data_IF_893450082510
#
_entry.id   IF_893450082510
#
_cell.length_a   1.000
_cell.length_b   1.000
_cell.length_c   1.000
_cell.angle_alpha   90.00
_cell.angle_beta   90.00
_cell.angle_gamma   90.00
#
_symmetry.space_group_name_H-M   'P 1'
#
loop_
_entity.id
_entity.type
_entity.pdbx_description
1 polymer ?
#
# COMPACT_ATOMS: atom_id res chain seq x y z
N UNK A 1 -6.86 21.91 1.60
CA UNK A 1 -6.60 21.77 0.16
C UNK A 1 -6.24 20.03 -0.78
N UNK A 2 -5.89 19.75 -0.16
CA UNK A 2 -5.68 18.13 -0.65
C UNK A 2 -6.43 17.16 -0.17
N UNK A 3 -7.30 17.66 1.00
CA UNK A 3 -9.05 16.53 0.59
C UNK A 3 -9.77 17.37 0.33
N UNK A 4 -9.72 18.36 -0.57
CA UNK A 4 -11.18 19.33 -1.29
C UNK A 4 -10.93 18.87 -3.00
N UNK A 5 -9.09 17.85 -2.96
CA UNK A 5 -8.74 17.74 -4.79
C UNK A 5 -8.98 16.41 -4.30
N UNK A 6 -9.44 15.77 -3.53
CA UNK A 6 -9.26 14.35 -3.11
C UNK A 6 -11.27 13.82 -4.07
N UNK A 7 -11.96 14.71 -3.40
CA UNK A 7 -13.54 14.65 -3.97
C UNK A 7 -13.67 13.88 -5.37
N UNK A 8 -13.35 14.35 -6.44
CA UNK A 8 -13.61 14.14 -7.69
C UNK A 8 -12.96 12.52 -7.69
N UNK A 9 -12.06 12.36 -7.49
CA UNK A 9 -11.25 11.27 -7.53
C UNK A 9 -12.21 10.23 -6.96
N UNK A 10 -12.45 10.25 -5.34
CA UNK A 10 -13.61 9.08 -4.59
C UNK A 10 -14.55 9.08 -5.22
N UNK A 11 -15.06 10.21 -5.90
CA UNK A 11 -16.65 10.27 -7.05
C UNK A 11 -16.61 9.51 -7.75
N UNK A 12 -15.34 9.48 -8.31
CA UNK A 12 -15.14 8.69 -9.99
C UNK A 12 -15.03 7.19 -9.67
N UNK A 13 -14.33 7.17 -8.51
CA UNK A 13 -14.40 5.68 -8.04
C UNK A 13 -15.50 5.24 -7.68
N UNK A 14 -16.47 5.83 -6.64
CA UNK A 14 -17.26 5.21 -6.00
C UNK A 14 -18.94 4.97 -7.23
N UNK A 15 -18.68 5.83 -8.19
CA UNK A 15 -19.33 5.93 -9.27
C UNK A 15 -19.62 4.90 -10.35
N UNK A 16 -18.47 3.99 -10.24
CA UNK A 16 -17.64 2.82 -11.00
C UNK A 16 -17.78 1.76 -10.06
N UNK A 17 -18.40 1.86 -8.48
CA UNK A 17 -18.10 0.25 -7.94
C UNK A 17 -18.94 -0.49 -8.29
N UNK A 18 -18.10 -1.43 -9.01
CA UNK A 18 -18.85 -2.75 -9.08
C UNK A 18 -20.10 -3.98 -7.77
N UNK A 19 -19.55 -3.54 -6.57
CA UNK A 19 -20.19 -3.93 -5.66
C UNK A 19 -21.51 -4.01 -5.18
N UNK A 20 -22.11 -2.25 -6.13
CA UNK A 20 -23.46 -1.84 -5.65
C UNK A 20 -24.37 -2.23 -7.31
N UNK A 21 -25.46 -3.10 -7.04
CA UNK A 21 -26.52 -2.98 -7.57
C UNK A 21 -27.23 -2.34 -7.66
N UNK A 22 -27.11 -1.63 -8.44
CA UNK A 22 -27.73 -0.23 -8.80
C UNK A 22 -27.32 0.16 -10.45
N UNK A 23 -28.08 1.12 -10.83
CA UNK A 23 -27.62 1.51 -11.98
C UNK A 23 -26.55 2.36 -12.60
N UNK A 24 -26.08 2.72 -13.26
CA UNK A 24 -25.26 3.62 -13.38
C UNK A 24 -25.95 5.26 -13.24
N UNK A 25 -26.91 5.59 -13.56
CA UNK A 25 -27.01 6.93 -12.96
C UNK A 25 -27.44 6.80 -11.51
N UNK A 26 -28.17 6.02 -10.62
CA UNK A 26 -28.38 5.46 -9.47
C UNK A 26 -26.66 5.75 -8.64
N UNK A 27 -25.99 5.17 -8.77
CA UNK A 27 -24.49 5.59 -8.70
C UNK A 27 -23.75 6.78 -9.09
N UNK A 28 -23.80 7.31 -9.97
CA UNK A 28 -23.94 8.62 -9.66
C UNK A 28 -24.20 9.47 -9.22
N UNK A 29 -25.30 9.25 -8.97
CA UNK A 29 -26.29 10.35 -7.75
C UNK A 29 -25.94 9.84 -6.48
N UNK A 30 -26.00 8.87 -6.25
CA UNK A 30 -25.25 8.58 -4.66
C UNK A 30 -23.94 8.88 -4.71
N UNK A 31 -23.18 9.09 -5.60
CA UNK A 31 -21.43 9.42 -5.54
C UNK A 31 -21.36 11.01 -5.42
N UNK A 32 -22.70 11.71 -6.45
CA UNK A 32 -22.92 13.09 -6.09
C UNK A 32 -23.34 13.61 -5.13
N UNK A 33 -24.15 12.36 -3.64
CA UNK A 33 -24.60 12.44 -2.64
C UNK A 33 -23.35 12.61 -1.56
N UNK A 34 -22.38 11.98 -1.73
CA UNK A 34 -21.38 11.67 -1.30
C UNK A 34 -20.35 13.22 -1.06
N UNK A 35 -19.85 13.51 -2.51
CA UNK A 35 -19.30 14.44 -2.94
C UNK A 35 -19.96 15.67 -2.14
N UNK A 36 -20.69 16.08 -2.23
CA UNK A 36 -21.85 17.35 -1.87
C UNK A 36 -21.68 17.51 -0.15
N UNK A 37 -22.00 15.42 0.36
CA UNK A 37 -22.01 15.72 1.87
C UNK A 37 -20.33 16.34 2.47
N UNK A 38 -19.54 15.36 2.02
CA UNK A 38 -18.10 15.58 2.53
C UNK A 38 -17.26 17.10 2.39
N UNK A 39 -17.41 18.03 0.96
CA UNK A 39 -17.89 19.02 0.55
C UNK A 39 -18.29 20.29 1.97
N UNK A 40 -19.28 19.45 1.85
CA UNK A 40 -20.23 20.67 2.86
C UNK A 40 -19.77 20.75 4.63
N UNK A 41 -19.21 19.59 4.78
CA UNK A 41 -18.55 18.96 5.89
C UNK A 41 -17.03 19.86 6.00
N UNK A 42 -15.90 19.60 4.73
CA UNK A 42 -15.23 20.88 4.77
C UNK A 42 -15.45 21.72 5.04
N UNK A 43 -16.07 22.54 4.10
CA UNK A 43 -16.10 23.68 4.24
C UNK A 43 -17.01 24.37 5.70
N UNK A 44 -17.84 23.82 6.40
CA UNK A 44 -17.98 24.15 7.77
C UNK A 44 -16.68 23.97 8.68
N UNK A 45 -15.97 23.08 8.87
CA UNK A 45 -14.22 23.14 9.43
C UNK A 45 -13.71 24.35 9.26
N UNK A 46 -13.53 24.07 7.66
CA UNK A 46 -12.80 25.50 7.22
C UNK A 46 -13.36 26.84 7.60
N UNK A 47 -14.38 27.32 7.59
CA UNK A 47 -15.41 28.45 8.26
C UNK A 47 -15.08 28.88 9.02
N UNK A 48 -15.30 27.50 10.63
CA UNK A 48 -14.82 27.57 11.65
C UNK A 48 -13.18 28.12 12.09
N UNK A 49 -12.02 27.71 10.96
CA UNK A 49 -10.64 27.92 11.52
C UNK A 49 -10.81 29.42 10.53
N UNK A 50 -11.16 29.80 9.68
CA UNK A 50 -11.48 31.07 9.54
C UNK A 50 -11.79 31.99 10.09
N UNK A 51 -12.92 31.62 11.37
CA UNK A 51 -13.82 32.10 12.18
C UNK A 51 -12.63 32.57 13.83
N UNK A 52 -11.93 31.14 13.59
CA UNK A 52 -10.98 31.22 14.83
C UNK A 52 -9.62 32.53 14.62
N UNK A 53 -9.00 32.02 13.49
CA UNK A 53 -8.15 33.30 13.48
C UNK A 53 -6.65 33.20 13.69
N UNK A 54 -6.03 33.83 14.58
CA UNK A 54 -5.01 33.73 15.31
C UNK A 54 -5.49 32.95 16.83
N UNK A 55 -6.63 32.71 17.31
CA UNK A 55 -6.87 31.59 18.33
C UNK A 55 -7.26 30.36 18.07
N UNK A 56 -6.98 29.47 16.51
CA UNK A 56 -7.22 28.85 15.70
C UNK A 56 -5.84 27.94 16.87
N UNK A 57 -4.58 28.45 17.18
CA UNK A 57 -3.27 27.68 17.65
C UNK A 57 -4.09 27.35 19.24
N UNK A 58 -4.55 27.81 19.72
CA UNK A 58 -5.43 27.62 21.49
C UNK A 58 -6.47 26.73 21.26
N UNK A 59 -7.27 26.46 20.10
CA UNK A 59 -8.37 25.53 19.96
C UNK A 59 -8.17 24.05 19.48
N UNK A 60 -8.36 23.34 20.96
CA UNK A 60 -7.58 22.15 20.27
C UNK A 60 -8.74 21.32 20.26
N UNK A 61 -10.10 21.27 19.88
CA UNK A 61 -10.78 20.86 19.60
C UNK A 61 -10.73 21.27 18.10
N UNK A 62 -10.67 22.33 17.62
CA UNK A 62 -11.24 22.41 16.28
C UNK A 62 -9.69 21.98 15.38
N UNK A 63 -8.56 21.84 16.09
CA UNK A 63 -7.03 21.77 15.47
C UNK A 63 -7.62 19.79 15.35
N UNK A 64 -7.89 19.21 16.29
CA UNK A 64 -8.19 17.89 16.12
C UNK A 64 -9.06 17.78 14.92
N UNK A 65 -10.08 18.60 15.10
CA UNK A 65 -10.65 18.17 13.12
C UNK A 65 -10.01 18.06 12.14
N UNK A 66 -9.14 19.17 12.63
CA UNK A 66 -8.18 19.52 11.00
C UNK A 66 -7.21 18.37 10.59
N UNK A 67 -7.23 17.44 11.30
CA UNK A 67 -6.21 16.49 11.36
C UNK A 67 -6.04 15.25 10.39
N UNK A 68 -5.40 15.24 9.65
CA UNK A 68 -5.82 14.11 8.21
C UNK A 68 -6.33 12.83 8.88
N UNK A 69 -6.20 12.32 10.20
CA UNK A 69 -6.61 11.18 10.74
C UNK A 69 -8.71 11.22 10.62
N UNK A 70 -8.81 12.71 10.98
CA UNK A 70 -10.47 12.71 11.56
C UNK A 70 -10.70 13.16 9.98
N UNK A 71 -10.45 14.13 8.75
CA UNK A 71 -10.76 14.40 7.66
C UNK A 71 -11.02 13.01 7.01
N UNK A 72 -10.19 12.20 7.50
CA UNK A 72 -10.23 10.49 6.89
C UNK A 72 -11.49 10.06 7.08
N UNK A 73 -11.47 9.91 8.31
CA UNK A 73 -13.03 8.91 8.33
C UNK A 73 -13.68 9.72 8.13
N UNK A 74 -13.86 11.75 8.38
CA UNK A 74 -15.32 12.23 7.57
C UNK A 74 -15.55 11.80 6.58
N UNK A 75 -14.39 11.86 5.57
CA UNK A 75 -15.15 10.96 4.06
C UNK A 75 -15.40 9.74 4.12
N UNK A 76 -14.84 8.77 4.67
CA UNK A 76 -15.31 7.39 5.02
C UNK A 76 -16.76 7.19 5.69
N UNK A 77 -17.15 8.23 6.25
CA UNK A 77 -18.78 8.21 6.97
C UNK A 77 -19.42 8.39 6.01
N UNK A 78 -18.96 9.29 4.78
CA UNK A 78 -20.04 10.38 3.68
C UNK A 78 -19.87 9.16 2.79
N UNK A 79 -18.90 8.51 2.83
CA UNK A 79 -19.11 7.37 1.68
C UNK A 79 -20.46 6.77 2.04
N UNK A 80 -19.79 5.78 3.65
CA UNK A 80 -20.90 4.66 4.07
C UNK A 80 -22.18 5.43 3.99
N UNK A 81 -22.62 6.50 4.37
CA UNK A 81 -24.14 7.54 4.47
C UNK A 81 -24.56 7.53 2.89
N UNK A 82 -23.41 7.60 2.04
CA UNK A 82 -23.95 7.32 0.58
C UNK A 82 -24.35 6.34 -0.01
N UNK A 83 -24.29 5.08 0.98
CA UNK A 83 -24.31 3.60 0.56
C UNK A 83 -23.12 2.78 0.04
N UNK A 84 -21.99 3.48 -0.37
CA UNK A 84 -20.88 2.95 -0.48
C UNK A 84 -20.17 2.16 1.08
N UNK A 85 -19.35 1.20 1.02
CA UNK A 85 -18.81 0.04 1.53
C UNK A 85 -17.29 0.17 1.43
N UNK A 86 -17.31 -0.69 0.44
CA UNK A 86 -15.54 0.17 -0.04
C UNK A 86 -15.32 -0.24 -1.58
N UNK A 87 -15.59 1.17 -1.92
CA UNK A 87 -15.93 1.21 -3.31
C UNK A 87 -14.17 1.23 -4.02
N UNK A 88 -13.10 0.75 -3.21
CA UNK A 88 -12.16 0.05 -4.12
C UNK A 88 -11.99 -0.99 -4.12
N UNK A 89 -13.02 -2.09 -3.61
CA UNK A 89 -13.13 -3.18 -3.35
C UNK A 89 -11.88 -4.12 -4.98
N UNK A 90 -12.73 -3.44 -5.75
CA UNK A 90 -12.44 -4.34 -7.22
C UNK A 90 -11.11 -4.16 -7.31
N UNK A 91 -10.53 -3.06 -7.50
CA UNK A 91 -9.38 -2.09 -8.04
C UNK A 91 -8.27 -2.74 -6.94
N UNK A 92 -8.36 -3.11 -5.50
CA UNK A 92 -7.23 -3.21 -4.72
C UNK A 92 -7.25 -5.09 -5.24
N UNK A 93 -8.21 -5.56 -5.31
CA UNK A 93 -8.57 -7.27 -5.90
C UNK A 93 -7.75 -7.30 -7.09
N UNK A 94 -8.17 -6.57 -8.27
CA UNK A 94 -7.31 -6.49 -9.53
C UNK A 94 -5.63 -6.32 -9.43
N UNK A 95 -5.09 -4.99 -8.50
CA UNK A 95 -3.96 -4.67 -8.22
C UNK A 95 -3.36 -5.95 -7.39
N UNK A 96 -4.00 -6.70 -6.25
CA UNK A 96 -3.37 -8.11 -6.06
C UNK A 96 -3.13 -9.06 -6.88
N UNK A 97 -4.30 -9.35 -7.91
CA UNK A 97 -3.41 -10.32 -8.78
C UNK A 97 -2.68 -10.02 -9.44
N UNK A 98 -2.48 -8.89 -10.30
CA UNK A 98 -1.45 -8.30 -10.91
C UNK A 98 0.39 -8.59 -10.35
N UNK A 99 -0.19 -7.95 -8.54
CA UNK A 99 0.95 -8.19 -8.12
C UNK A 99 1.85 -9.91 -8.10
N UNK A 100 0.81 -10.43 -7.56
CA UNK A 100 0.79 -12.02 -7.26
C UNK A 100 1.52 -12.82 -8.88
N UNK A 101 1.63 -12.18 -9.90
CA UNK A 101 2.19 -12.52 -11.50
C UNK A 101 3.05 -12.55 -11.37
N UNK A 102 3.52 -11.22 -10.46
CA UNK A 102 5.17 -10.66 -10.56
C UNK A 102 6.04 -11.35 -9.77
N UNK A 103 5.34 -11.68 -8.47
CA UNK A 103 5.80 -11.85 -6.84
C UNK A 103 6.59 -13.21 -7.43
N UNK A 104 6.96 -14.07 -8.06
CA UNK A 104 7.56 -15.35 -8.05
C UNK A 104 9.01 -14.70 -8.92
N UNK A 105 9.21 -13.50 -10.08
CA UNK A 105 10.17 -12.92 -10.26
C UNK A 105 11.21 -12.03 -9.31
N UNK A 106 10.39 -11.22 -8.59
CA UNK A 106 11.21 -10.54 -7.55
C UNK A 106 11.52 -11.51 -6.49
N UNK A 107 10.78 -12.51 -5.91
CA UNK A 107 11.27 -13.46 -5.29
C UNK A 107 12.60 -13.86 -5.71
N UNK A 108 12.73 -14.95 -6.67
CA UNK A 108 14.34 -15.45 -6.96
C UNK A 108 15.03 -14.80 -7.30
N UNK A 109 15.02 -13.08 -7.58
CA UNK A 109 16.46 -11.90 -7.66
C UNK A 109 16.70 -11.98 -6.48
N UNK A 110 15.85 -11.55 -5.02
CA UNK A 110 16.09 -11.77 -4.07
C UNK A 110 16.68 -13.07 -3.24
N UNK A 111 16.42 -14.39 -3.83
CA UNK A 111 16.80 -15.75 -3.10
C UNK A 111 18.25 -15.27 -4.11
N UNK A 112 18.36 -15.28 -5.49
CA UNK A 112 19.79 -15.24 -5.84
C UNK A 112 20.54 -14.22 -5.35
N UNK A 113 20.23 -13.05 -5.11
CA UNK A 113 21.01 -12.31 -4.05
C UNK A 113 21.58 -12.81 -2.88
N UNK A 114 20.41 -13.47 -2.28
CA UNK A 114 20.85 -13.73 -0.87
C UNK A 114 21.98 -14.93 -0.47
N UNK A 115 21.48 -15.67 -1.99
CA UNK A 115 22.73 -17.20 -1.67
C UNK A 115 23.95 -16.38 -2.16
N UNK A 116 24.59 -15.08 -3.11
CA UNK A 116 25.49 -15.25 -3.18
C UNK A 116 26.15 -13.96 -1.93
N UNK A 117 25.40 -12.99 -1.63
CA UNK A 117 25.78 -12.57 -0.57
C UNK A 117 25.32 -12.36 1.12
N UNK A 118 24.75 -13.33 1.08
CA UNK A 118 24.35 -13.32 2.58
C UNK A 118 23.74 -12.56 3.05
N UNK A 119 23.90 -12.35 4.45
CA UNK A 119 22.83 -11.05 5.21
C UNK A 119 24.26 -9.76 5.02
N UNK A 120 23.88 -9.18 3.64
CA UNK A 120 24.56 -7.94 3.48
C UNK A 120 23.82 -6.59 3.04
N UNK A 121 24.66 -5.47 3.22
CA UNK A 121 24.17 -4.52 3.04
C UNK A 121 23.58 -4.40 1.80
N UNK A 122 24.08 -5.04 0.83
CA UNK A 122 23.38 -5.06 -0.57
C UNK A 122 22.18 -5.61 -0.41
N UNK A 123 21.84 -6.39 -0.12
CA UNK A 123 20.58 -7.71 0.37
C UNK A 123 19.79 -6.80 0.88
N UNK A 124 19.95 -5.69 1.98
CA UNK A 124 18.91 -5.21 2.48
C UNK A 124 18.80 -3.44 1.84
N UNK A 125 19.72 -3.37 1.09
CA UNK A 125 19.19 -2.17 0.20
C UNK A 125 18.54 -2.37 -0.70
N UNK A 126 18.33 -3.41 -0.95
CA UNK A 126 17.81 -3.72 -2.39
C UNK A 126 16.27 -3.83 -1.95
N UNK A 127 15.92 -4.76 -0.87
CA UNK A 127 14.69 -5.34 -0.67
C UNK A 127 13.91 -3.78 0.13
N UNK A 128 14.15 -3.03 0.57
CA UNK A 128 14.40 -1.90 1.12
C UNK A 128 13.84 -0.78 0.16
N UNK A 129 14.56 -0.79 -0.87
CA UNK A 129 14.43 -0.16 -2.19
C UNK A 129 13.36 -0.39 -2.54
N UNK A 130 13.13 -2.23 -2.78
CA UNK A 130 11.76 -2.75 -3.46
C UNK A 130 10.42 -2.58 -2.96
N UNK A 131 10.22 -2.10 -0.88
CA UNK A 131 9.68 -1.60 -0.42
C UNK A 131 9.05 0.02 -0.60
N UNK A 132 9.89 0.69 -0.99
CA UNK A 132 9.79 1.71 -1.48
C UNK A 132 9.12 1.51 -2.56
N UNK A 133 9.72 1.01 -3.81
CA UNK A 133 9.34 1.18 -5.01
C UNK A 133 8.23 0.51 -5.05
N UNK A 134 7.86 -0.29 -4.42
CA UNK A 134 5.99 -1.05 -4.27
C UNK A 134 5.22 0.14 -3.87
N UNK A 135 5.38 0.92 -2.54
CA UNK A 135 5.12 1.81 -2.29
C UNK A 135 3.94 3.06 -3.34
N UNK A 136 5.27 2.90 -4.63
CA UNK A 136 5.05 4.00 -5.25
C UNK A 136 4.54 3.17 -7.02
N UNK A 137 4.49 2.21 -6.97
CA UNK A 137 4.36 1.60 -7.79
C UNK A 137 2.62 1.38 -8.75
N UNK A 138 2.17 1.83 -9.23
CA UNK A 138 0.78 2.17 -9.72
C UNK A 138 0.77 0.82 -10.62
N UNK A 139 0.27 0.17 -10.81
CA UNK A 139 -0.29 -0.95 -11.81
C UNK A 139 -1.87 -0.52 -12.13
N UNK A 140 -2.53 0.48 -11.72
CA UNK A 140 -3.82 0.46 -12.15
C UNK A 140 -3.79 1.78 -13.48
N UNK A 141 -2.31 2.42 -13.65
CA UNK A 141 -2.26 3.67 -14.48
C UNK A 141 -2.38 3.19 -15.85
N UNK A 142 -2.33 3.78 -17.02
CA UNK A 142 -2.21 3.52 -18.29
C UNK A 142 -1.10 3.10 -18.48
N UNK A 143 0.13 3.55 -18.01
CA UNK A 143 1.10 3.59 -18.58
C UNK A 143 1.72 2.35 -18.18
N UNK A 144 1.01 1.51 -17.25
CA UNK A 144 1.55 -0.44 -16.86
C UNK A 144 0.87 -0.96 -17.22
N UNK A 145 -0.46 -0.68 -17.80
CA UNK A 145 -1.43 -1.54 -18.73
C UNK A 145 -1.02 -1.59 -19.76
N UNK A 146 -0.23 -1.07 -21.17
CA UNK A 146 0.42 -1.16 -21.99
C UNK A 146 1.69 -1.88 -22.28
N UNK A 147 2.89 -1.81 -21.29
CA UNK A 147 3.66 -2.76 -21.04
C UNK A 147 3.66 -4.12 -20.23
N UNK A 148 2.30 -4.62 -19.64
CA UNK A 148 2.27 -5.76 -18.71
C UNK A 148 1.56 -6.76 -20.12
N UNK A 149 1.32 -5.62 -21.29
CA UNK A 149 0.78 -7.15 -22.48
C UNK A 149 2.17 -7.66 -23.36
N UNK A 150 2.87 -6.70 -23.05
CA UNK A 150 4.26 -6.95 -24.25
C UNK A 150 5.86 -7.72 -23.64
N UNK A 151 5.59 -7.21 -22.16
CA UNK A 151 6.89 -8.07 -21.54
C UNK A 151 6.38 -8.59 -20.44
N UNK A 152 6.34 -10.25 -20.49
CA UNK A 152 6.47 -10.87 -19.13
C UNK A 152 7.53 -10.84 -18.02
N UNK A 153 8.15 -10.06 -17.62
CA UNK A 153 9.31 -10.18 -17.15
C UNK A 153 9.03 -9.12 -15.92
N UNK A 154 7.85 -8.36 -15.52
CA UNK A 154 8.02 -7.03 -14.27
C UNK A 154 9.14 -5.95 -14.47
N UNK A 155 9.48 -5.96 -15.53
CA UNK A 155 10.32 -4.45 -16.32
C UNK A 155 9.67 -3.23 -15.36
N UNK A 156 8.88 -3.36 -15.47
CA UNK A 156 7.81 -1.64 -14.48
C UNK A 156 8.62 -1.95 -13.61
N UNK A 157 8.25 -2.92 -12.12
CA UNK A 157 8.90 -2.74 -11.61
C UNK A 157 9.95 -2.44 -11.13
N UNK A 158 10.82 -3.10 -11.77
CA UNK A 158 12.51 -3.00 -11.77
C UNK A 158 12.89 -1.84 -11.96
N UNK A 159 12.01 -1.19 -13.02
CA UNK A 159 12.11 0.28 -13.43
C UNK A 159 11.95 1.46 -12.62
N UNK A 160 10.69 1.32 -11.97
CA UNK A 160 10.66 2.03 -10.29
C UNK A 160 11.37 2.21 -9.87
N UNK A 161 12.21 0.76 -9.26
CA UNK A 161 13.12 0.83 -8.51
C UNK A 161 14.07 1.40 -8.50
N UNK A 162 14.76 1.58 -9.80
CA UNK A 162 15.78 2.10 -10.27
C UNK A 162 15.48 3.68 -10.92
N UNK A 163 14.34 4.23 -10.75
CA UNK A 163 13.94 5.66 -10.66
C UNK A 163 14.13 6.14 -9.25
N UNK A 164 14.17 5.23 -8.03
CA UNK A 164 14.55 5.77 -6.95
C UNK A 164 15.71 6.88 -6.53
N UNK A 165 15.70 7.75 -6.10
CA UNK A 165 17.02 8.51 -5.25
C UNK A 165 18.33 7.58 -4.81
N UNK A 166 19.31 7.58 -5.23
CA UNK A 166 20.47 6.91 -5.11
C UNK A 166 20.25 7.58 -3.19
N UNK A 167 21.06 6.76 -2.44
CA UNK A 167 21.08 7.20 -0.93
C UNK A 167 22.61 8.11 -0.99
N UNK A 168 22.58 8.97 -0.34
CA UNK A 168 21.59 8.98 1.02
C UNK A 168 20.75 9.51 0.56
N UNK A 169 18.97 8.94 1.10
CA UNK A 169 17.58 9.51 1.20
C UNK A 169 17.62 10.33 2.19
N UNK A 170 16.72 11.07 2.18
CA UNK A 170 16.34 12.01 3.20
C UNK A 170 16.31 12.18 4.50
N UNK A 171 16.49 10.56 4.81
CA UNK A 171 16.36 10.41 6.49
C UNK A 171 16.99 8.88 5.89
N UNK A 172 17.82 8.47 6.72
CA UNK A 172 18.70 7.03 6.25
C UNK A 172 19.25 6.18 6.63
N UNK A 173 18.63 5.14 7.67
CA UNK A 173 19.35 4.19 8.60
C UNK A 173 19.46 3.37 8.06
N UNK A 174 19.63 2.93 6.86
CA UNK A 174 20.17 1.38 6.32
C UNK A 174 20.98 0.91 7.13
N UNK A 175 22.23 1.47 7.26
CA UNK A 175 23.56 1.01 7.45
C UNK A 175 23.32 0.50 9.06
N UNK A 176 22.61 1.58 9.64
CA UNK A 176 22.10 1.16 11.35
C UNK A 176 21.28 -0.02 11.36
N UNK A 177 20.14 0.15 10.69
CA UNK A 177 19.40 -0.83 10.52
C UNK A 177 20.61 -2.29 9.78
N UNK A 178 21.30 -2.22 8.84
CA UNK A 178 21.94 -3.63 9.04
C UNK A 178 22.52 -4.10 10.32
N UNK A 179 23.55 -3.06 10.60
CA UNK A 179 24.45 -3.41 11.89
C UNK A 179 23.56 -3.98 12.84
N UNK A 180 22.44 -3.77 13.07
CA UNK A 180 21.42 -4.49 14.28
C UNK A 180 20.63 -5.36 13.48
N UNK A 181 20.48 -5.87 12.51
CA UNK A 181 19.91 -6.68 12.23
C UNK A 181 20.78 -7.76 12.06
N UNK A 182 22.21 -8.06 11.54
CA UNK A 182 23.57 -8.51 12.33
C UNK A 182 23.77 -9.04 13.74
N UNK A 183 24.04 -8.33 14.73
CA UNK A 183 24.49 -7.70 15.50
C UNK A 183 23.16 -8.27 16.82
N UNK A 184 22.28 -8.55 16.69
CA UNK A 184 20.53 -8.53 17.52
C UNK A 184 19.86 -9.54 16.89
N UNK A 185 18.87 -10.60 17.96
CA UNK A 185 18.57 -11.11 17.65
C UNK A 185 16.74 -10.99 18.06
N UNK A 186 16.15 -10.44 17.42
CA UNK A 186 14.60 -9.98 18.01
C UNK A 186 13.96 -11.74 17.85
N UNK A 187 13.18 -11.16 19.20
CA UNK A 187 11.93 -12.36 19.20
C UNK A 187 10.62 -12.19 18.12
N UNK A 188 10.12 -10.74 17.77
CA UNK A 188 8.91 -10.47 17.22
C UNK A 188 9.10 -9.68 16.40
N UNK A 189 8.56 -9.13 15.26
CA UNK A 189 8.58 -8.26 14.45
C UNK A 189 6.88 -8.21 14.24
N UNK A 190 6.85 -6.22 14.13
CA UNK A 190 5.44 -5.97 13.85
C UNK A 190 5.57 -5.31 12.80
N UNK A 191 4.91 -5.33 11.31
CA UNK A 191 5.18 -4.52 10.46
C UNK A 191 3.67 -4.06 9.93
N UNK A 192 3.64 -2.77 9.67
CA UNK A 192 2.18 -2.05 9.26
C UNK A 192 2.59 -2.13 7.72
N UNK A 193 1.58 -2.07 7.34
CA UNK A 193 1.34 -2.57 5.82
C UNK A 193 0.37 -1.04 5.22
N UNK A 194 0.61 -0.70 4.01
CA UNK A 194 -0.60 0.92 3.89
C UNK A 194 -1.18 0.38 2.55
N UNK A 195 -0.73 -0.18 1.46
CA UNK A 195 -1.57 -0.25 0.38
C UNK A 195 -1.76 -1.64 -0.25
N UNK A 196 -2.69 -2.22 -0.89
CA UNK A 196 -2.72 -3.23 -1.62
C UNK A 196 -2.02 -3.38 -2.67
N UNK A 197 -1.91 -4.72 -3.13
CA UNK A 197 -1.43 -5.06 -4.57
C UNK A 197 0.30 -4.76 -4.19
N UNK A 198 0.56 -3.75 -4.98
CA UNK A 198 2.43 -3.92 -5.40
C UNK A 198 2.84 -3.67 -3.67
N UNK A 199 2.53 -2.43 -2.91
CA UNK A 199 3.13 -2.48 -1.56
C UNK A 199 3.37 -3.17 -0.53
N UNK A 200 2.19 -4.40 -0.47
CA UNK A 200 2.11 -5.55 0.44
C UNK A 200 2.63 -7.09 -0.18
N UNK A 201 2.45 -7.00 -1.44
CA UNK A 201 3.01 -8.42 -2.26
C UNK A 201 4.51 -8.57 -2.57
N UNK A 202 4.81 -6.90 -3.65
CA UNK A 202 6.20 -7.16 -3.80
C UNK A 202 7.04 -6.54 -3.12
N UNK A 203 6.55 -5.86 -1.58
CA UNK A 203 7.26 -4.79 -1.03
C UNK A 203 7.56 -5.44 0.05
N UNK A 204 6.39 -5.60 0.63
CA UNK A 204 6.31 -5.92 2.29
C UNK A 204 6.42 -7.56 2.60
N UNK A 205 5.80 -8.21 1.37
CA UNK A 205 6.46 -9.86 2.10
C UNK A 205 7.83 -10.34 1.65
N UNK A 206 8.33 -10.08 0.20
CA UNK A 206 9.35 -10.10 0.22
C UNK A 206 10.53 -9.60 1.90
N UNK A 207 10.46 -8.84 2.16
CA UNK A 207 10.55 -7.88 2.97
C UNK A 207 10.59 -8.87 4.29
N UNK A 208 9.44 -9.52 4.87
CA UNK A 208 9.22 -10.08 6.04
C UNK A 208 9.84 -11.37 5.45
N UNK A 209 9.70 -12.23 4.16
CA UNK A 209 10.13 -13.29 4.39
C UNK A 209 11.91 -12.97 4.79
N UNK A 210 12.46 -12.33 4.17
CA UNK A 210 14.03 -12.15 4.28
C UNK A 210 14.30 -12.15 5.74
N UNK A 211 13.43 -10.95 6.56
CA UNK A 211 13.22 -11.38 8.07
C UNK A 211 13.54 -11.89 8.72
N UNK A 212 12.66 -13.19 8.69
CA UNK A 212 12.32 -14.23 9.04
C UNK A 212 13.54 -15.02 9.09
N UNK A 213 13.98 -15.38 6.92
CA UNK A 213 14.84 -16.01 7.20
C UNK A 213 16.39 -15.80 7.91
N UNK A 214 16.86 -14.58 8.13
CA UNK A 214 18.19 -14.01 8.77
C UNK A 214 17.84 -14.31 10.40
N UNK A 215 16.55 -13.83 10.89
CA UNK A 215 16.34 -14.41 12.54
C UNK A 215 16.38 -16.06 12.93
N UNK A 216 15.77 -16.97 11.62
CA UNK A 216 15.67 -18.40 11.47
C UNK A 216 17.59 -18.92 11.56
N UNK A 217 18.06 -18.43 10.99
CA UNK A 217 19.34 -18.60 10.80
C UNK A 217 20.27 -18.15 11.83
N UNK A 218 19.97 -17.07 12.27
CA UNK A 218 20.83 -16.65 13.95
C UNK A 218 20.49 -17.57 14.89
N UNK A 219 19.31 -18.14 14.88
CA UNK A 219 18.93 -19.46 15.55
C UNK A 219 19.62 -20.76 15.78
N UNK A 220 20.55 -20.62 14.15
CA UNK A 220 20.87 -22.51 13.93
C UNK A 220 19.78 -22.98 13.52
N UNK A 221 18.97 -22.35 12.89
CA UNK A 221 17.99 -23.03 11.85
C UNK A 221 18.96 -23.19 10.11
N UNK A 222 18.51 -24.03 9.47
CA UNK A 222 18.68 -24.25 8.36
C UNK A 222 18.52 -23.77 6.98
N UNK A 223 19.07 -22.85 6.34
CA UNK A 223 18.59 -22.14 5.13
C UNK A 223 18.14 -23.22 4.19
N UNK A 224 16.72 -23.67 4.81
CA UNK A 224 15.93 -24.53 3.44
C UNK A 224 14.45 -23.97 3.22
N UNK A 225 14.51 -23.56 2.07
CA UNK A 225 13.33 -23.69 1.19
C UNK A 225 11.99 -22.26 2.21
N UNK A 226 12.37 -21.38 2.91
CA UNK A 226 11.18 -20.94 3.84
C UNK A 226 10.88 -20.15 2.42
N UNK A 227 11.16 -19.77 1.47
CA UNK A 227 10.58 -19.12 -0.14
C UNK A 227 9.69 -19.67 -0.60
N UNK A 228 9.48 -20.88 -1.18
CA UNK A 228 8.82 -21.59 -1.76
C UNK A 228 7.61 -22.08 -1.53
N UNK A 229 8.16 -22.07 -0.19
CA UNK A 229 6.75 -22.74 0.08
C UNK A 229 6.25 -21.90 1.19
N UNK A 230 6.23 -20.49 1.66
CA UNK A 230 5.73 -19.52 2.35
C UNK A 230 4.57 -18.85 0.97
N UNK A 231 5.51 -18.93 -0.07
CA UNK A 231 5.12 -18.01 -1.24
C UNK A 231 4.05 -18.95 -1.30
N UNK A 232 4.17 -20.37 -1.77
CA UNK A 232 2.31 -20.82 -2.13
C UNK A 232 1.49 -21.08 -1.22
N UNK A 233 2.55 -20.65 -0.23
CA UNK A 233 1.29 -20.03 1.19
C UNK A 233 0.35 -19.04 0.92
N UNK A 234 1.06 -18.21 0.98
CA UNK A 234 0.78 -16.44 0.86
C UNK A 234 -0.34 -16.30 -0.28
N UNK A 235 0.53 -17.02 -1.66
CA UNK A 235 -0.48 -16.77 -2.61
C UNK A 235 -1.66 -17.59 -3.04
N UNK A 236 -2.09 -18.59 -2.34
CA UNK A 236 -3.17 -19.33 -1.82
C UNK A 236 -4.00 -18.48 -0.83
N UNK A 237 -3.69 -18.11 0.37
CA UNK A 237 -4.27 -17.17 1.12
C UNK A 237 -4.37 -16.40 0.89
N UNK A 238 -3.56 -15.21 -0.06
CA UNK A 238 -4.26 -13.64 -0.60
C UNK A 238 -5.26 -14.29 -2.02
N UNK A 239 -5.32 -15.39 -2.84
CA UNK A 239 -6.07 -15.42 -3.44
C UNK A 239 -7.41 -16.00 -2.93
N UNK A 240 -7.37 -16.97 -1.67
CA UNK A 240 -8.42 -17.43 -1.06
C UNK A 240 -9.66 -15.90 -0.29
N UNK A 241 -8.69 -15.31 0.12
CA UNK A 241 -9.00 -13.63 0.59
C UNK A 241 -10.07 -12.96 -0.35
N UNK A 242 -9.10 -12.92 -1.21
CA UNK A 242 -9.50 -12.10 -2.40
C UNK A 242 -10.86 -12.71 -2.86
N UNK A 243 -11.13 -13.56 -2.93
CA UNK A 243 -12.19 -14.68 -3.62
C UNK A 243 -13.15 -14.66 -2.72
N UNK A 244 -13.32 -14.67 -1.63
CA UNK A 244 -14.44 -15.45 -0.28
C UNK A 244 -14.99 -13.37 0.10
N UNK A 245 -14.75 -12.15 -0.71
CA UNK A 245 -15.38 -11.31 -0.39
C UNK A 245 -15.79 -10.78 -1.68
N UNK A 246 -15.70 -11.58 -2.70
CA UNK A 246 -16.33 -11.32 -3.95
C UNK A 246 -17.59 -11.83 -3.87
N UNK A 247 -18.66 -12.83 -3.11
CA UNK A 247 -19.31 -13.55 -2.97
C UNK A 247 -20.31 -13.25 -1.94
N UNK A 248 -19.99 -11.79 -0.78
CA UNK A 248 -20.39 -11.31 -0.07
C UNK A 248 -21.83 -9.86 -0.83
#
# INVERSE_FOLDING_TARGET
>A
EIFYRSIEYFKSIASTDPSIDASDEDKKAMAATFAASYRAKLDDIMARVRMAGASFVEDITLRMECTCVHLCRLREECLIEAGFGDPFMSIKYEENMKSLDLLPGVCREIDAMTAEHGNSELVWTTVLKNVCAANIFDLGSEHTKNIFHEDQDGVCFHTTRRSLPPRPWAIDDVDRFCSRMKNHTYSKAMLFVDNAGSDVILGMLPFCSLVALFWSMQRGGSCREFTAKHQRYYIQRIRCASSSHLRG
#
